data_IF_932701632068
#
_entry.id   IF_932701632068
#
_cell.length_a   1.000
_cell.length_b   1.000
_cell.length_c   1.000
_cell.angle_alpha   90.00
_cell.angle_beta   90.00
_cell.angle_gamma   90.00
#
_symmetry.space_group_name_H-M   'P 1'
#
loop_
_entity.id
_entity.type
_entity.pdbx_description
1 polymer ?
#
# COMPACT_ATOMS: atom_id res chain seq x y z
N UNK A 1 21.07 6.61 2.43
CA UNK A 1 20.66 6.07 3.43
C UNK A 1 19.38 6.53 3.16
N UNK A 2 18.34 5.60 1.92
CA UNK A 2 16.95 6.11 2.54
C UNK A 2 16.14 5.66 3.48
N UNK A 3 15.63 6.40 4.86
CA UNK A 3 15.06 6.65 5.51
C UNK A 3 13.48 6.40 5.70
N UNK A 4 13.19 5.04 5.42
CA UNK A 4 11.39 4.55 5.63
C UNK A 4 11.05 4.71 6.81
N UNK A 5 10.65 6.23 6.94
CA UNK A 5 9.94 6.48 7.88
C UNK A 5 8.82 5.95 8.14
N UNK A 6 8.50 4.68 8.56
CA UNK A 6 7.01 4.22 9.06
C UNK A 6 6.00 4.98 10.19
N UNK A 7 5.79 6.70 9.77
CA UNK A 7 4.97 7.60 10.16
C UNK A 7 4.03 6.50 10.97
N UNK A 8 3.68 6.28 12.03
CA UNK A 8 2.93 5.71 13.10
C UNK A 8 3.03 6.63 14.16
N UNK A 9 2.28 8.05 13.60
CA UNK A 9 2.16 8.97 14.16
C UNK A 9 0.68 8.96 15.23
N UNK A 10 0.64 7.88 16.30
CA UNK A 10 0.17 8.47 17.28
C UNK A 10 0.57 9.31 17.76
N UNK A 11 -0.60 11.16 17.38
CA UNK A 11 -0.80 12.13 17.76
C UNK A 11 -1.68 12.86 17.07
N UNK A 12 -2.94 13.18 17.81
CA UNK A 12 -3.99 13.84 18.21
C UNK A 12 -4.67 14.15 16.45
N UNK A 13 -5.89 14.34 16.49
CA UNK A 13 -6.82 14.97 16.03
C UNK A 13 -8.03 14.61 15.42
N UNK A 14 -8.67 14.36 16.75
CA UNK A 14 -10.83 14.74 16.58
C UNK A 14 -11.30 13.46 15.20
N UNK A 15 -12.74 12.89 15.54
CA UNK A 15 -13.28 12.50 15.46
C UNK A 15 -13.92 12.09 13.96
N UNK A 16 -13.13 12.65 13.08
CA UNK A 16 -13.75 12.30 11.38
C UNK A 16 -12.52 11.62 10.96
N UNK A 17 -11.48 11.67 11.57
CA UNK A 17 -10.29 10.97 9.99
C UNK A 17 -10.37 9.47 11.06
N UNK A 18 -10.86 8.85 11.45
CA UNK A 18 -11.03 7.60 11.68
C UNK A 18 -11.05 6.24 11.03
N UNK A 19 -11.92 6.66 10.38
CA UNK A 19 -13.10 5.28 9.45
C UNK A 19 -11.58 5.29 8.93
N UNK A 20 -11.04 6.02 7.68
CA UNK A 20 -9.63 5.74 6.41
C UNK A 20 -8.37 4.90 7.45
N UNK A 21 -8.23 5.56 8.53
CA UNK A 21 -7.12 4.81 9.33
C UNK A 21 -7.03 3.58 9.98
N UNK A 22 -8.49 3.11 10.86
CA UNK A 22 -8.91 1.90 11.11
C UNK A 22 -8.63 0.85 9.85
N UNK A 23 -8.83 1.55 8.79
CA UNK A 23 -8.36 0.26 7.46
C UNK A 23 -6.65 0.03 7.14
N UNK A 24 -6.02 0.69 7.83
CA UNK A 24 -4.62 0.22 7.65
C UNK A 24 -4.53 -0.68 8.80
N UNK A 25 -4.57 -0.08 9.87
CA UNK A 25 -4.38 -0.54 11.53
C UNK A 25 -4.83 -1.56 11.14
N UNK A 26 -6.50 -1.85 10.85
CA UNK A 26 -6.98 -3.58 10.66
C UNK A 26 -6.66 -4.39 10.05
N UNK A 27 -6.06 -3.79 8.52
CA UNK A 27 -5.01 -4.79 7.81
C UNK A 27 -3.63 -5.29 8.36
N UNK A 28 -3.11 -3.99 8.61
CA UNK A 28 -1.90 -4.83 9.68
C UNK A 28 -2.19 -5.27 10.86
N UNK A 29 -3.11 -5.28 11.63
CA UNK A 29 -3.37 -6.42 12.77
C UNK A 29 -4.21 -7.57 12.40
N UNK A 30 -4.61 -7.48 11.58
CA UNK A 30 -5.41 -9.27 11.05
C UNK A 30 -4.31 -9.95 10.34
N UNK A 31 -3.08 -9.37 9.57
CA UNK A 31 -2.60 -10.10 8.50
C UNK A 31 -1.25 -10.38 9.68
N UNK A 32 -1.27 -9.40 11.07
CA UNK A 32 0.32 -9.23 12.19
C UNK A 32 1.28 -8.82 11.15
N UNK A 33 0.91 -7.63 10.80
CA UNK A 33 2.37 -7.56 9.94
C UNK A 33 3.05 -6.82 10.53
N UNK A 34 4.10 -7.19 11.60
CA UNK A 34 5.04 -6.23 12.65
C UNK A 34 6.07 -5.72 11.26
N UNK A 35 6.99 -5.03 11.87
CA UNK A 35 7.82 -4.29 11.72
C UNK A 35 8.86 -5.17 10.09
N UNK A 36 9.49 -6.10 10.74
CA UNK A 36 10.01 -6.72 9.55
C UNK A 36 9.43 -7.79 8.58
N UNK A 37 7.99 -8.19 8.89
CA UNK A 37 7.03 -8.26 7.24
C UNK A 37 6.82 -6.63 6.66
N UNK A 38 6.54 -5.72 7.29
CA UNK A 38 6.25 -4.70 6.93
C UNK A 38 7.82 -4.14 5.76
N UNK A 39 8.67 -4.28 5.83
CA UNK A 39 10.31 -4.52 4.77
C UNK A 39 10.02 -5.25 4.04
N UNK A 40 9.56 -6.70 4.53
CA UNK A 40 9.93 -8.15 3.27
C UNK A 40 8.76 -7.49 2.57
N UNK A 41 7.03 -6.88 2.27
CA UNK A 41 6.22 -6.70 1.85
C UNK A 41 6.29 -6.02 0.81
N UNK A 42 7.32 -4.75 1.50
CA UNK A 42 7.72 -3.36 1.02
C UNK A 42 8.63 -4.10 -0.31
N UNK A 43 9.54 -4.56 0.30
CA UNK A 43 10.78 -5.13 -0.79
C UNK A 43 10.24 -6.20 -2.26
N UNK A 44 9.03 -6.97 -1.87
CA UNK A 44 8.20 -7.41 -3.15
C UNK A 44 7.51 -6.84 -3.74
N UNK A 45 7.34 -5.39 -3.82
CA UNK A 45 6.59 -4.83 -4.44
C UNK A 45 7.18 -4.05 -6.29
N UNK A 46 6.79 -4.75 -7.23
CA UNK A 46 7.35 -4.75 -8.36
C UNK A 46 7.07 -3.64 -9.27
N UNK A 47 7.55 -2.64 -10.41
CA UNK A 47 7.27 -2.06 -10.97
C UNK A 47 6.02 -2.25 -11.98
N UNK A 48 5.74 -3.71 -11.97
CA UNK A 48 4.40 -4.24 -12.69
C UNK A 48 2.81 -4.01 -11.72
N UNK A 49 3.11 -4.14 -10.71
CA UNK A 49 1.79 -3.84 -9.50
C UNK A 49 1.41 -2.15 -9.51
N UNK A 50 2.45 -1.25 -10.27
CA UNK A 50 1.88 0.22 -10.38
C UNK A 50 0.73 0.31 -11.30
N UNK A 51 -0.20 0.43 -10.52
CA UNK A 51 -2.06 0.92 -11.02
C UNK A 51 -2.16 2.29 -11.43
N UNK A 52 -1.67 3.59 -10.72
CA UNK A 52 -1.91 4.71 -10.91
C UNK A 52 -1.30 6.19 -10.00
N UNK A 53 -1.48 7.56 -10.22
CA UNK A 53 -1.10 8.41 -9.54
C UNK A 53 -2.46 8.83 -9.10
N UNK A 54 -2.44 9.32 -8.00
CA UNK A 54 -3.78 10.24 -7.60
C UNK A 54 -3.17 11.71 -7.16
N UNK A 55 -4.01 12.54 -7.04
CA UNK A 55 -3.78 13.71 -6.00
C UNK A 55 -3.93 13.38 -4.71
N UNK A 56 -3.40 14.08 -3.59
CA UNK A 56 -4.21 13.87 -1.94
C UNK A 56 -4.73 14.67 -1.91
N UNK A 57 -6.26 14.46 -1.34
CA UNK A 57 -7.05 15.14 -1.29
C UNK A 57 -7.29 15.60 -0.09
N UNK A 58 -6.62 15.47 1.09
CA UNK A 58 -6.42 15.85 1.98
C UNK A 58 -6.25 17.00 2.22
N UNK A 59 -6.97 17.80 2.81
CA UNK A 59 -6.62 19.73 3.48
C UNK A 59 -5.51 19.61 3.73
N UNK A 60 -4.28 20.53 3.18
CA UNK A 60 -3.10 20.75 3.37
C UNK A 60 -1.44 19.75 2.96
N UNK A 61 -2.52 18.92 2.14
CA UNK A 61 -1.76 17.63 1.54
C UNK A 61 -1.75 17.83 -0.16
N UNK A 62 -2.14 18.78 -0.32
CA UNK A 62 -3.01 18.79 -1.90
C UNK A 62 -2.38 18.80 -3.24
N UNK A 63 -0.82 19.43 -2.71
CA UNK A 63 0.29 19.54 -3.72
C UNK A 63 1.24 17.81 -3.88
N UNK A 64 0.72 16.91 -2.67
CA UNK A 64 0.75 15.48 -3.18
C UNK A 64 0.68 14.54 -3.93
N UNK A 65 1.41 14.14 -4.39
CA UNK A 65 0.96 12.95 -5.68
C UNK A 65 1.40 11.44 -4.86
N UNK A 66 0.31 10.99 -4.69
CA UNK A 66 0.27 9.05 -4.51
C UNK A 66 0.77 8.59 -5.32
N UNK A 67 1.64 7.61 -5.53
CA UNK A 67 1.36 6.38 -6.03
C UNK A 67 1.04 5.59 -5.41
N UNK A 68 -0.38 4.29 -6.08
CA UNK A 68 -0.96 3.24 -6.00
C UNK A 68 0.02 2.78 -6.74
N UNK A 69 0.19 0.97 -6.00
CA UNK A 69 0.60 -0.57 -6.55
C UNK A 69 -0.28 -1.27 -5.82
N UNK A 70 -0.84 -2.40 -6.55
CA UNK A 70 -1.17 -3.08 -5.94
C UNK A 70 -1.45 -4.94 -6.14
N UNK A 71 -0.10 -5.16 -5.41
CA UNK A 71 0.81 -6.52 -5.48
C UNK A 71 0.32 -7.56 -4.92
N UNK A 72 0.33 -8.67 -5.36
CA UNK A 72 -0.17 -9.81 -4.87
C UNK A 72 0.72 -10.12 -3.85
N UNK A 73 0.20 -10.76 -2.41
CA UNK A 73 0.71 -11.41 -1.62
C UNK A 73 -0.01 -12.64 -0.99
N UNK A 74 0.94 -13.69 0.04
CA UNK A 74 0.40 -14.45 0.81
C UNK A 74 0.63 -14.36 2.09
N UNK A 75 -0.81 -14.06 2.78
CA UNK A 75 -0.46 -14.15 4.00
C UNK A 75 -1.23 -14.65 4.86
N UNK A 76 -1.07 -14.78 5.67
CA UNK A 76 -1.79 -15.63 7.20
C UNK A 76 -2.75 -14.96 8.02
N UNK A 77 -3.98 -14.68 7.82
CA UNK A 77 -5.10 -14.48 8.80
C UNK A 77 -5.24 -14.53 10.18
N UNK A 78 -6.34 -14.14 11.01
CA UNK A 78 -5.91 -14.72 12.58
C UNK A 78 -5.95 -16.10 12.99
N UNK A 79 -5.87 -17.13 12.03
CA UNK A 79 -6.43 -18.50 12.44
C UNK A 79 -4.91 -19.39 11.46
N UNK A 80 -4.46 -18.53 11.34
CA UNK A 80 -2.89 -19.20 10.83
C UNK A 80 -3.37 -19.61 9.29
N UNK A 81 -4.27 -19.54 8.43
CA UNK A 81 -4.94 -19.54 7.25
C UNK A 81 -4.17 -19.09 5.85
N UNK A 82 -3.48 -19.38 5.43
CA UNK A 82 -3.00 -18.62 3.89
C UNK A 82 -4.06 -18.44 2.88
N UNK A 83 -4.30 -17.00 2.62
CA UNK A 83 -5.08 -15.74 2.15
C UNK A 83 -4.13 -15.75 0.89
N UNK A 84 -4.05 -15.87 0.06
CA UNK A 84 -3.62 -14.77 -1.42
C UNK A 84 -4.63 -13.38 -1.68
N UNK A 85 -3.56 -12.63 -1.05
CA UNK A 85 -4.49 -10.88 -0.93
C UNK A 85 -3.88 -9.49 -1.97
N UNK A 86 -4.61 -9.29 -2.76
CA UNK A 86 -4.18 -8.24 -3.64
C UNK A 86 -4.08 -6.89 -2.75
N UNK A 87 -2.89 -6.25 -2.55
CA UNK A 87 -3.08 -5.09 -1.13
C UNK A 87 -3.22 -3.80 -1.94
N UNK A 88 -3.91 -3.16 -1.66
CA UNK A 88 -3.68 -1.84 -2.21
C UNK A 88 -2.71 -0.83 -1.13
N UNK A 89 -1.44 -0.61 -1.99
CA UNK A 89 -0.22 0.45 -1.70
C UNK A 89 -0.39 1.55 -1.85
N UNK A 90 -0.50 2.55 -1.06
CA UNK A 90 0.22 3.72 -1.74
C UNK A 90 1.29 4.03 -1.28
N UNK A 91 2.02 5.18 -1.78
CA UNK A 91 3.26 5.84 -1.34
C UNK A 91 3.01 7.28 -1.48
N UNK A 92 3.58 7.52 -0.32
CA UNK A 92 4.31 8.84 -0.51
C UNK A 92 5.58 9.61 -0.75
N UNK A 93 6.20 10.23 -1.34
CA UNK A 93 7.36 10.58 -1.63
C UNK A 93 8.02 12.01 -0.90
N UNK A 94 7.90 12.07 0.09
CA UNK A 94 8.07 13.55 0.43
C UNK A 94 9.84 13.91 0.42
N UNK A 95 10.05 14.62 -0.31
CA UNK A 95 11.48 15.31 -0.16
C UNK A 95 11.48 16.44 1.26
N UNK A 96 12.64 16.43 2.11
CA UNK A 96 13.03 17.06 3.05
C UNK A 96 14.14 17.74 2.75
N UNK A 97 14.28 19.02 3.57
CA UNK A 97 15.03 20.19 2.90
C UNK A 97 16.13 19.91 3.09
N UNK A 98 17.32 19.08 3.63
CA UNK A 98 18.32 18.47 2.99
C UNK A 98 18.27 17.88 2.06
N UNK A 99 17.63 17.62 1.00
CA UNK A 99 17.49 16.93 -0.03
C UNK A 99 16.63 15.12 0.56
N UNK A 100 16.96 14.94 1.66
CA UNK A 100 16.65 13.19 1.58
C UNK A 100 15.10 13.05 1.29
N UNK A 101 14.97 11.88 1.45
CA UNK A 101 13.63 11.20 1.10
C UNK A 101 13.07 10.69 1.80
N UNK A 102 12.10 10.97 2.35
CA UNK A 102 10.90 9.89 3.35
C UNK A 102 9.95 9.65 2.50
N UNK A 103 10.24 8.30 2.47
CA UNK A 103 8.35 6.87 1.83
C UNK A 103 8.03 6.89 2.87
N UNK A 104 6.52 7.36 2.67
CA UNK A 104 5.22 7.16 3.91
C UNK A 104 4.46 6.02 2.89
N UNK A 105 4.45 4.95 3.04
CA UNK A 105 3.16 3.93 2.62
C UNK A 105 2.28 3.20 3.79
N UNK A 106 1.19 3.03 2.93
CA UNK A 106 0.23 2.58 3.58
C UNK A 106 -0.86 1.26 3.19
N UNK A 107 -0.64 0.04 3.68
CA UNK A 107 -1.31 -1.38 3.03
C UNK A 107 -2.99 -1.19 3.68
N UNK A 108 -3.75 -1.41 2.02
CA UNK A 108 -4.87 -2.03 2.72
C UNK A 108 -5.90 -3.36 2.26
N UNK A 109 -6.76 -3.68 2.08
CA UNK A 109 -7.52 -4.88 1.26
C UNK A 109 -8.14 -3.59 0.16
N UNK A 110 -7.55 -4.08 -0.84
CA UNK A 110 -8.41 -3.94 -2.41
C UNK A 110 -9.78 -3.29 -1.69
N UNK A 111 -10.75 -2.54 -2.19
CA UNK A 111 -12.27 -2.83 -2.36
C UNK A 111 -12.95 -2.07 -3.72
N UNK A 112 -12.02 -1.74 -4.48
CA UNK A 112 -12.24 -1.47 -6.20
C UNK A 112 -11.86 -2.52 -6.97
N UNK A 113 -12.24 -2.43 -8.55
CA UNK A 113 -11.59 -3.40 -9.34
C UNK A 113 -10.15 -2.33 -9.52
N UNK A 114 -9.11 -3.26 -9.60
CA UNK A 114 -7.74 -3.09 -9.81
C UNK A 114 -7.30 -2.75 -11.48
N UNK A 115 -6.69 -1.82 -11.88
CA UNK A 115 -6.17 -1.91 -13.26
C UNK A 115 -4.72 -1.20 -13.21
N UNK A 116 -4.14 -2.71 -13.66
CA UNK A 116 -2.65 -2.57 -13.75
C UNK A 116 -2.40 -1.71 -15.23
N UNK A 117 -1.38 -0.77 -15.12
CA UNK A 117 -1.09 -0.04 -16.22
C UNK A 117 0.62 -0.98 -16.88
N UNK A 118 1.34 -1.73 -16.17
CA UNK A 118 2.34 -2.06 -16.81
C UNK A 118 2.19 -4.06 -16.90
N UNK A 119 1.36 -4.50 -16.61
CA UNK A 119 0.53 -5.74 -16.71
C UNK A 119 -0.14 -6.40 -18.06
N UNK A 120 0.41 -6.98 -18.79
CA UNK A 120 -0.49 -7.43 -19.61
C UNK A 120 -1.39 -8.02 -19.28
N UNK A 121 -2.54 -7.93 -19.88
CA UNK A 121 -3.53 -8.91 -20.47
C UNK A 121 -3.05 -10.35 -20.51
N UNK A 122 -3.23 -11.23 -19.61
CA UNK A 122 -3.06 -12.66 -20.31
C UNK A 122 -4.12 -13.25 -21.31
N UNK A 123 -3.40 -13.31 -22.39
CA UNK A 123 -4.43 -13.76 -23.33
C UNK A 123 -4.45 -15.46 -22.72
N UNK A 124 -5.33 -15.53 -22.62
CA UNK A 124 -6.15 -16.68 -21.87
C UNK A 124 -6.12 -17.44 -23.96
N UNK A 125 -5.14 -17.70 -24.34
CA UNK A 125 -4.82 -18.71 -25.22
C UNK A 125 -5.32 -20.32 -24.77
N UNK A 126 -6.80 -20.32 -24.50
CA UNK A 126 -7.39 -21.97 -25.20
C UNK A 126 -6.54 -23.04 -25.73
N UNK A 127 -6.05 -23.93 -24.88
CA UNK A 127 -5.79 -25.03 -25.25
C UNK A 127 -7.22 -25.88 -25.31
N UNK A 128 -7.84 -25.92 -26.36
CA UNK A 128 -8.64 -26.76 -27.40
C UNK A 128 -7.98 -26.90 -28.65
N UNK A 129 -6.87 -28.38 -27.99
CA UNK A 129 -6.57 -28.98 -29.30
C UNK A 129 -5.98 -30.66 -28.40
#
# INVERSE_FOLDING_TARGET
MVGVLFIQTARELTNLKRIKRCKNVDFINRYNIRYFRQRDLLMQIEVEDFCHSLQNTKKGYENETLSVFAPWFELRDPFDAKEKVCVYTKFNILKLKDGAKTVVASFHKSNKPIEYLFRQKTQERGKNE
#
